data_IF_074034958772
#
_entry.id   IF_074034958772
#
_cell.length_a   1.000
_cell.length_b   1.000
_cell.length_c   1.000
_cell.angle_alpha   90.00
_cell.angle_beta   90.00
_cell.angle_gamma   90.00
#
_symmetry.space_group_name_H-M   'P 1'
#
loop_
_entity.id
_entity.type
_entity.pdbx_description
1 polymer ?
#
# COMPACT_ATOMS: atom_id res chain seq x y z
N UNK A 1 -29.10 -1.29 2.81
CA UNK A 1 -27.52 -1.14 1.80
C UNK A 1 -26.71 -2.00 3.10
N UNK A 2 -25.32 -2.58 3.37
CA UNK A 2 -24.62 -2.72 3.98
C UNK A 2 -23.69 -1.64 3.52
N UNK A 3 -22.90 -1.25 4.77
CA UNK A 3 -21.92 -0.31 4.48
C UNK A 3 -20.47 -0.98 3.81
N UNK A 4 -20.29 -0.06 2.92
CA UNK A 4 -18.96 -0.27 2.21
C UNK A 4 -17.83 -1.10 3.14
N UNK A 5 -17.39 -1.84 3.07
CA UNK A 5 -16.41 -2.05 4.03
C UNK A 5 -14.96 -0.72 3.40
N UNK A 6 -14.36 -0.69 5.19
CA UNK A 6 -13.28 0.23 4.93
C UNK A 6 -12.08 -0.46 4.61
N UNK A 7 -11.28 0.58 3.63
CA UNK A 7 -9.78 0.51 3.17
C UNK A 7 -9.30 1.46 3.56
N UNK A 8 -7.75 1.07 3.64
CA UNK A 8 -6.83 2.00 3.62
C UNK A 8 -5.64 1.55 2.55
N UNK A 9 -5.34 2.66 1.54
CA UNK A 9 -3.88 2.22 0.87
C UNK A 9 -2.91 3.02 1.62
N UNK A 10 -1.99 2.55 1.21
CA UNK A 10 -0.41 2.58 1.72
C UNK A 10 0.35 3.13 0.14
N UNK A 11 0.67 4.79 -0.21
CA UNK A 11 1.49 4.64 -1.44
C UNK A 11 2.73 4.78 -0.84
N UNK A 12 3.59 4.74 -2.00
CA UNK A 12 5.30 5.66 -1.90
C UNK A 12 5.38 6.59 -1.62
N UNK A 13 6.74 7.58 -1.07
CA UNK A 13 6.26 8.97 -0.55
C UNK A 13 6.69 9.39 -2.14
N UNK A 14 6.09 11.03 -2.04
CA UNK A 14 6.21 12.15 -2.67
C UNK A 14 7.42 12.85 -3.12
N UNK A 15 7.99 12.91 -4.42
CA UNK A 15 7.21 13.22 -5.51
C UNK A 15 7.01 11.38 -6.09
N UNK A 16 5.71 11.52 -6.45
CA UNK A 16 5.19 10.39 -7.53
C UNK A 16 5.12 11.23 -8.92
N UNK A 17 5.78 10.42 -9.95
CA UNK A 17 5.77 10.72 -11.20
C UNK A 17 5.20 10.67 -12.06
N UNK A 18 5.00 11.04 -12.69
CA UNK A 18 3.19 10.76 -14.13
C UNK A 18 3.54 9.33 -14.13
N UNK A 19 4.32 8.38 -14.63
CA UNK A 19 3.96 7.44 -15.09
C UNK A 19 3.80 6.32 -13.77
N UNK A 20 3.71 6.92 -12.78
CA UNK A 20 3.14 6.14 -11.35
C UNK A 20 2.10 6.37 -11.24
N UNK A 21 1.74 7.44 -11.60
CA UNK A 21 0.70 8.42 -10.96
C UNK A 21 -1.00 7.90 -12.40
N UNK A 22 -0.21 7.51 -13.51
CA UNK A 22 -1.17 6.70 -14.66
C UNK A 22 -1.66 5.18 -14.42
N UNK A 23 -0.26 5.03 -13.09
CA UNK A 23 -1.00 3.18 -12.90
C UNK A 23 -1.82 3.27 -11.28
N UNK A 24 -1.46 4.51 -10.62
CA UNK A 24 -2.17 4.27 -9.24
C UNK A 24 -3.77 5.12 -9.27
N UNK A 25 -4.15 6.11 -10.41
CA UNK A 25 -5.32 6.74 -10.08
C UNK A 25 -6.60 5.57 -10.33
N UNK A 26 -6.09 5.35 -11.35
CA UNK A 26 -7.19 4.14 -11.78
C UNK A 26 -7.38 3.01 -10.60
N UNK A 27 -6.52 2.78 -9.87
CA UNK A 27 -6.78 1.57 -8.83
C UNK A 27 -7.05 2.61 -7.39
N UNK A 28 -7.25 3.44 -7.46
CA UNK A 28 -7.89 4.59 -6.25
C UNK A 28 -9.38 4.49 -6.98
N UNK A 29 -9.39 4.83 -8.18
CA UNK A 29 -10.95 5.10 -8.89
C UNK A 29 -11.81 3.89 -8.33
N UNK A 30 -10.97 2.67 -9.00
CA UNK A 30 -11.31 1.39 -8.31
C UNK A 30 -12.22 0.81 -7.30
N UNK A 31 -10.68 1.07 -6.15
CA UNK A 31 -11.24 0.52 -4.72
C UNK A 31 -12.43 1.66 -4.31
N UNK A 32 -12.62 2.80 -4.39
CA UNK A 32 -13.64 3.64 -4.35
C UNK A 32 -14.96 3.10 -4.64
N UNK A 33 -15.03 2.38 -5.68
CA UNK A 33 -16.54 1.68 -6.04
C UNK A 33 -16.64 0.70 -5.20
N UNK A 34 -15.46 -0.27 -4.53
CA UNK A 34 -16.02 -1.46 -3.55
C UNK A 34 -16.07 -0.85 -2.45
N UNK A 35 -15.03 0.32 -2.02
CA UNK A 35 -14.88 0.25 -0.47
C UNK A 35 -14.94 1.58 0.13
N UNK A 36 -15.03 1.89 1.28
CA UNK A 36 -14.82 3.28 1.45
C UNK A 36 -13.41 3.81 2.12
N UNK A 37 -12.95 3.96 0.90
CA UNK A 37 -10.92 4.40 0.50
C UNK A 37 -10.17 5.07 1.37
N UNK A 38 -9.53 4.80 2.51
CA UNK A 38 -8.50 5.89 2.71
C UNK A 38 -6.73 5.59 2.19
N UNK A 39 -6.69 6.74 1.28
CA UNK A 39 -5.33 6.97 0.69
C UNK A 39 -4.17 7.70 1.42
N UNK A 40 -3.45 6.90 2.05
CA UNK A 40 -1.86 7.17 2.86
C UNK A 40 -0.45 7.45 1.91
N UNK A 41 0.07 8.62 2.30
CA UNK A 41 1.31 8.71 1.46
C UNK A 41 2.16 9.45 2.34
N UNK A 42 3.48 9.31 2.40
CA UNK A 42 4.63 10.04 2.95
C UNK A 42 5.00 11.62 1.86
N UNK A 43 4.63 12.39 2.56
CA UNK A 43 5.02 14.08 1.75
C UNK A 43 5.79 14.73 3.19
N UNK A 44 6.72 14.87 3.18
CA UNK A 44 7.40 15.67 4.21
C UNK A 44 7.32 17.18 4.31
N UNK A 45 7.10 17.74 2.58
CA UNK A 45 6.99 19.12 2.30
C UNK A 45 5.42 19.40 1.73
N UNK A 46 4.49 18.35 2.21
CA UNK A 46 3.14 18.65 2.39
C UNK A 46 2.61 18.88 0.83
N UNK A 47 3.22 18.57 -0.18
CA UNK A 47 2.83 18.21 -1.38
C UNK A 47 1.66 17.44 -1.24
N UNK A 48 0.43 18.00 -2.44
CA UNK A 48 -0.12 17.06 -2.36
C UNK A 48 -0.07 15.71 -3.74
N UNK A 49 -0.31 14.67 -3.25
CA UNK A 49 -0.39 14.20 -4.44
C UNK A 49 -1.76 13.73 -5.47
N UNK A 50 -1.73 14.22 -6.59
CA UNK A 50 -2.76 14.97 -7.64
C UNK A 50 -3.66 13.59 -7.91
N UNK A 51 -4.30 12.84 -7.19
CA UNK A 51 -5.31 11.56 -7.00
C UNK A 51 -7.24 12.01 -6.81
N UNK A 52 -7.87 12.00 -7.94
CA UNK A 52 -9.29 12.29 -7.69
C UNK A 52 -10.06 11.31 -6.56
N UNK A 53 -9.77 11.79 -5.48
CA UNK A 53 -10.07 11.21 -4.90
C UNK A 53 -10.51 12.61 -3.75
N UNK A 54 -11.75 12.02 -2.56
CA UNK A 54 -12.24 13.08 -1.47
C UNK A 54 -11.05 13.69 -0.49
N UNK A 55 -10.36 15.11 -0.28
CA UNK A 55 -9.28 15.22 0.68
C UNK A 55 -9.52 15.21 1.97
N UNK A 56 -10.47 14.56 2.27
CA UNK A 56 -10.95 14.03 3.68
C UNK A 56 -10.15 12.25 3.82
N UNK A 57 -10.20 11.55 2.80
CA UNK A 57 -9.95 10.74 2.58
C UNK A 57 -7.83 10.77 1.93
N UNK A 58 -7.32 11.59 1.67
CA UNK A 58 -5.80 11.81 1.64
C UNK A 58 -5.01 12.09 2.71
N UNK A 59 -4.36 11.27 3.25
CA UNK A 59 -3.33 11.59 4.62
C UNK A 59 -1.95 11.47 4.96
N UNK A 60 -1.41 12.85 4.32
CA UNK A 60 -0.31 12.93 4.58
C UNK A 60 0.35 12.11 5.92
N UNK A 61 0.63 11.00 5.91
CA UNK A 61 1.51 10.75 7.58
C UNK A 61 2.37 11.33 7.88
N UNK A 62 3.43 11.99 7.22
CA UNK A 62 4.56 12.43 7.65
C UNK A 62 4.27 13.88 8.39
N UNK A 63 2.76 14.36 8.37
CA UNK A 63 2.53 15.78 8.83
C UNK A 63 1.82 14.77 10.02
N UNK A 64 1.58 15.65 11.03
CA UNK A 64 0.98 15.39 12.65
C UNK A 64 -0.09 15.42 12.41
N UNK A 65 -0.98 15.90 11.64
CA UNK A 65 -2.36 15.69 10.99
C UNK A 65 -2.98 14.46 10.41
N UNK A 66 -2.06 13.77 9.81
CA UNK A 66 -1.76 12.55 8.81
C UNK A 66 -1.63 11.72 9.98
N UNK A 67 -0.76 11.54 11.14
CA UNK A 67 -0.14 10.98 11.75
C UNK A 67 -1.28 10.86 13.35
N UNK A 68 -2.41 11.59 13.44
CA UNK A 68 -3.24 11.87 14.47
C UNK A 68 -4.25 10.99 13.39
N UNK A 69 -5.05 10.84 12.30
CA UNK A 69 -5.60 10.57 11.42
C UNK A 69 -5.53 8.78 11.36
N UNK A 70 -3.77 8.37 10.94
CA UNK A 70 -3.56 7.05 10.80
C UNK A 70 -3.52 5.89 11.37
N UNK A 71 -4.37 6.28 13.00
CA UNK A 71 -5.04 5.41 13.60
C UNK A 71 -6.11 5.01 13.35
N UNK A 72 -7.24 5.71 12.50
CA UNK A 72 -8.34 5.77 12.19
C UNK A 72 -8.38 4.94 10.85
N UNK A 73 -7.08 5.47 9.80
CA UNK A 73 -7.21 4.69 8.73
C UNK A 73 -7.01 2.97 9.13
N UNK A 74 -6.13 2.85 9.74
CA UNK A 74 -5.97 1.39 10.56
C UNK A 74 -7.10 0.81 11.19
N UNK A 75 -7.68 1.02 11.22
CA UNK A 75 -9.06 0.62 11.65
C UNK A 75 -9.95 0.19 10.64
N UNK A 76 -9.83 -0.32 9.58
CA UNK A 76 -9.96 -0.65 8.14
C UNK A 76 -10.26 -2.66 7.95
N UNK A 77 -11.00 -2.94 7.13
CA UNK A 77 -10.77 -4.62 7.11
C UNK A 77 -9.96 -5.03 5.95
N UNK A 78 -9.79 -3.89 5.07
CA UNK A 78 -8.86 -4.18 4.32
C UNK A 78 -7.78 -3.36 3.98
N UNK A 79 -5.99 -4.01 4.02
CA UNK A 79 -4.78 -2.54 3.89
C UNK A 79 -4.14 -3.16 2.39
N UNK A 80 -3.78 -2.24 1.52
CA UNK A 80 -2.73 -1.91 0.18
C UNK A 80 -1.85 -2.04 0.76
N UNK A 81 -0.18 -2.05 1.10
CA UNK A 81 0.76 -1.11 1.18
C UNK A 81 1.32 -1.55 -0.51
N UNK A 82 1.40 -0.19 -1.08
CA UNK A 82 1.88 -0.36 -2.57
C UNK A 82 3.68 -0.03 -1.93
N UNK A 83 4.32 -0.96 -2.71
CA UNK A 83 5.82 -0.67 -3.07
C UNK A 83 6.33 -0.47 -4.27
N UNK A 84 7.51 0.43 -4.44
CA UNK A 84 7.55 0.91 -5.67
C UNK A 84 9.06 -0.05 -6.32
N UNK A 85 9.52 -0.36 -7.02
CA UNK A 85 10.15 -1.69 -7.55
C UNK A 85 10.91 -0.51 -8.93
N UNK A 86 12.05 -0.61 -9.17
CA UNK A 86 13.33 -0.19 -10.24
C UNK A 86 14.70 -1.06 -10.52
N UNK A 87 14.28 -1.73 -11.77
CA UNK A 87 15.42 -2.77 -11.64
C UNK A 87 15.92 -3.54 -10.30
N UNK A 88 15.40 -4.20 -10.09
CA UNK A 88 15.17 -4.83 -8.53
C UNK A 88 15.49 -3.92 -7.38
N UNK A 89 15.99 -2.97 -7.46
CA UNK A 89 15.39 -2.27 -5.93
C UNK A 89 14.19 -2.33 -5.72
N UNK A 90 13.83 -1.88 -4.38
CA UNK A 90 12.84 -1.14 -3.96
C UNK A 90 12.29 -0.56 -2.75
N UNK A 91 11.52 0.59 -2.97
CA UNK A 91 11.56 1.63 -2.14
C UNK A 91 10.91 1.02 -0.69
N UNK A 92 11.42 1.50 0.42
CA UNK A 92 10.57 1.09 1.70
C UNK A 92 10.08 2.56 2.30
N UNK A 93 9.25 2.28 2.55
CA UNK A 93 8.72 3.87 3.58
C UNK A 93 9.65 4.34 4.90
N UNK A 94 10.13 5.27 3.71
CA UNK A 94 11.19 6.20 5.01
C UNK A 94 13.25 5.88 5.03
N UNK A 95 13.48 6.60 5.26
CA UNK A 95 15.27 6.19 4.76
C UNK A 95 15.89 6.31 6.75
N UNK A 96 14.89 5.51 7.54
CA UNK A 96 14.78 5.55 8.95
C UNK A 96 14.47 4.02 9.02
N UNK A 97 13.97 3.07 7.85
CA UNK A 97 13.30 2.35 8.51
C UNK A 97 14.54 1.11 7.83
N UNK A 98 15.06 0.17 9.16
CA UNK A 98 15.09 -1.21 8.90
C UNK A 98 14.56 -2.47 8.06
N UNK A 99 14.97 -2.99 7.21
CA UNK A 99 13.96 -3.77 6.47
C UNK A 99 13.18 -4.97 7.47
N UNK A 100 13.88 -5.48 8.77
CA UNK A 100 13.34 -5.69 9.64
C UNK A 100 12.28 -4.99 10.46
N UNK A 101 12.23 -3.95 10.99
CA UNK A 101 11.54 -2.66 11.33
C UNK A 101 10.13 -2.48 10.94
N UNK A 102 10.22 -2.69 9.27
CA UNK A 102 9.39 -2.62 8.16
C UNK A 102 8.67 -3.97 8.18
N UNK A 103 9.12 -5.42 8.70
CA UNK A 103 8.29 -6.08 8.41
C UNK A 103 7.76 -6.35 10.15
N UNK A 104 7.79 -6.26 10.84
CA UNK A 104 7.62 -5.61 11.72
C UNK A 104 6.29 -4.76 11.91
N UNK A 105 6.53 -3.77 11.38
CA UNK A 105 5.14 -3.06 11.64
C UNK A 105 4.17 -3.56 10.51
N UNK A 106 4.47 -4.41 9.56
CA UNK A 106 3.50 -5.12 8.45
C UNK A 106 2.92 -5.83 9.59
N UNK A 107 3.70 -6.87 10.52
CA UNK A 107 3.17 -8.01 11.55
C UNK A 107 2.72 -7.41 12.18
N UNK A 108 2.20 -6.01 13.05
CA UNK A 108 1.36 -5.04 13.79
C UNK A 108 0.21 -4.75 13.06
N UNK A 109 0.32 -4.27 11.78
CA UNK A 109 -0.95 -4.00 10.86
C UNK A 109 -1.70 -5.34 10.54
N UNK A 110 -0.97 -6.59 10.28
CA UNK A 110 -1.34 -7.92 10.08
C UNK A 110 -2.49 -8.51 11.18
N UNK A 111 -2.32 -8.09 12.44
CA UNK A 111 -2.87 -8.29 13.55
C UNK A 111 -3.90 -6.95 13.63
N UNK A 112 -4.16 -6.52 13.15
CA UNK A 112 -5.42 -5.27 12.90
C UNK A 112 -6.16 -5.11 12.41
N UNK A 113 -6.03 -5.84 10.66
CA UNK A 113 -7.07 -5.42 10.12
C UNK A 113 -7.42 -7.28 9.39
N UNK A 114 -8.18 -7.25 8.63
CA UNK A 114 -8.97 -8.85 8.19
C UNK A 114 -8.11 -9.57 7.45
N UNK A 115 -7.10 -8.23 6.38
CA UNK A 115 -6.64 -8.79 4.83
C UNK A 115 -5.21 -7.67 4.93
N UNK A 116 -4.22 -8.51 4.75
CA UNK A 116 -3.09 -7.45 3.98
C UNK A 116 -2.17 -7.28 2.93
N UNK A 117 -2.68 -7.15 2.00
CA UNK A 117 -1.67 -7.28 0.65
C UNK A 117 -0.59 -6.16 0.02
N UNK A 118 0.57 -6.89 0.24
CA UNK A 118 1.84 -6.25 -0.03
C UNK A 118 1.84 -6.08 -1.62
N UNK A 119 1.63 -5.27 -2.35
CA UNK A 119 2.09 -5.12 -3.66
C UNK A 119 2.91 -4.45 -4.49
N UNK A 120 3.62 -5.00 -4.88
CA UNK A 120 5.11 -4.57 -5.83
C UNK A 120 5.00 -4.24 -7.07
N UNK A 121 5.13 -3.09 -7.40
CA UNK A 121 4.82 -2.14 -9.08
C UNK A 121 5.57 -1.69 -9.05
N UNK A 122 6.02 -2.52 -10.71
CA UNK A 122 7.43 -1.20 -11.77
C UNK A 122 7.04 0.38 -11.63
N UNK A 123 8.16 1.03 -11.32
CA UNK A 123 7.81 2.29 -10.88
C UNK A 123 9.28 3.02 -10.36
N UNK A 124 10.27 4.19 -10.72
CA UNK A 124 10.74 4.82 -10.17
C UNK A 124 11.24 5.06 -8.34
N UNK A 125 12.58 4.39 -8.17
CA UNK A 125 12.33 4.51 -6.91
C UNK A 125 12.40 5.85 -6.23
N UNK A 126 12.59 6.16 -4.91
CA UNK A 126 12.76 7.34 -4.52
C UNK A 126 13.08 6.85 -2.99
N UNK A 127 14.22 7.80 -1.89
CA UNK A 127 14.36 7.77 -1.01
C UNK A 127 15.38 6.56 -0.81
N UNK A 128 15.65 6.20 0.61
CA UNK A 128 16.23 4.34 0.41
C UNK A 128 15.52 3.52 0.20
N UNK A 129 16.67 2.69 -0.47
CA UNK A 129 15.84 1.15 -1.55
C UNK A 129 16.64 -0.23 -0.60
N UNK A 130 16.59 -1.10 -1.04
CA UNK A 130 16.36 -2.27 -0.34
C UNK A 130 16.23 -3.27 -1.57
N UNK A 131 16.83 -4.21 -1.61
CA UNK A 131 17.16 -5.16 -2.88
C UNK A 131 15.50 -5.68 -2.86
N UNK A 132 15.00 -6.13 -4.05
CA UNK A 132 13.71 -7.23 -4.20
C UNK A 132 14.31 -8.37 -3.47
N UNK A 133 14.86 -9.13 -3.65
CA UNK A 133 15.98 -10.33 -3.41
C UNK A 133 15.73 -10.36 -1.92
N UNK A 134 16.15 -9.21 -1.48
CA UNK A 134 16.64 -9.25 0.37
C UNK A 134 15.26 -8.98 0.52
N UNK A 135 14.26 -7.91 0.69
CA UNK A 135 13.10 -8.13 0.74
C UNK A 135 12.38 -9.40 0.52
N UNK A 136 12.24 -10.40 -0.64
CA UNK A 136 11.82 -11.64 -0.39
C UNK A 136 12.47 -12.55 0.09
N UNK A 137 13.59 -13.03 0.67
CA UNK A 137 14.25 -13.41 1.81
C UNK A 137 14.15 -12.95 3.26
N UNK A 138 13.70 -12.00 3.53
CA UNK A 138 13.33 -11.24 4.51
C UNK A 138 12.18 -11.73 4.89
N UNK A 139 11.11 -11.52 3.86
CA UNK A 139 9.80 -12.17 3.81
C UNK A 139 9.54 -13.13 4.23
N UNK A 140 10.36 -14.22 3.35
CA UNK A 140 9.60 -15.79 3.39
C UNK A 140 10.24 -16.37 4.97
N UNK A 141 11.51 -15.54 5.35
CA UNK A 141 11.83 -15.82 6.68
C UNK A 141 10.66 -15.38 8.28
N UNK A 142 10.31 -14.02 7.81
CA UNK A 142 9.81 -13.53 8.61
C UNK A 142 8.26 -14.34 9.05
N UNK A 143 7.25 -14.37 10.46
CA UNK A 143 6.38 -14.57 10.57
C UNK A 143 5.26 -14.52 9.90
N UNK A 144 5.36 -13.19 9.61
CA UNK A 144 3.92 -12.91 8.59
C UNK A 144 3.76 -13.38 7.59
N UNK A 145 5.07 -14.20 6.46
CA UNK A 145 4.61 -14.59 5.79
C UNK A 145 3.93 -15.61 5.90
N UNK A 146 3.96 -16.37 6.95
CA UNK A 146 3.10 -17.65 7.56
C UNK A 146 1.31 -17.39 7.47
N UNK A 147 1.55 -16.10 7.55
CA UNK A 147 0.02 -15.11 8.04
C UNK A 147 -1.42 -15.84 6.78
N UNK A 148 -2.21 -16.43 6.89
CA UNK A 148 -3.28 -16.61 5.79
C UNK A 148 -3.72 -15.40 5.11
N UNK A 149 -4.16 -14.38 6.45
CA UNK A 149 -4.72 -13.16 5.52
C UNK A 149 -3.48 -11.94 5.11
N UNK A 150 -2.01 -12.41 4.62
CA UNK A 150 -0.97 -11.55 3.92
C UNK A 150 -1.14 -12.20 3.17
N UNK A 151 -1.17 -11.30 2.20
CA UNK A 151 -0.45 -11.84 0.73
C UNK A 151 0.87 -10.88 0.26
N UNK A 152 1.61 -11.60 -0.54
CA UNK A 152 2.83 -11.05 -1.42
C UNK A 152 2.70 -10.84 -2.48
N UNK A 153 2.49 -9.81 -3.44
CA UNK A 153 1.90 -9.73 -5.18
C UNK A 153 3.03 -9.08 -5.63
N UNK A 154 3.83 -9.74 -6.13
CA UNK A 154 5.29 -9.28 -7.11
C UNK A 154 4.49 -9.04 -8.33
N UNK A 155 4.71 -7.50 -8.77
CA UNK A 155 3.98 -7.26 -9.97
C UNK A 155 5.11 -6.08 -10.82
N UNK A 156 6.47 -6.26 -10.40
CA UNK A 156 7.43 -5.74 -10.92
C UNK A 156 8.21 -5.79 -11.87
N UNK A 157 7.37 -7.20 -12.91
CA UNK A 157 7.36 -7.39 -14.26
C UNK A 157 6.60 -7.42 -14.89
N UNK A 158 5.22 -7.27 -14.52
CA UNK A 158 4.06 -7.54 -14.96
C UNK A 158 3.50 -6.31 -15.97
N UNK A 159 3.18 -6.52 -17.20
CA UNK A 159 2.98 -5.71 -18.31
C UNK A 159 1.62 -5.17 -17.73
N UNK A 160 0.48 -5.75 -16.89
CA UNK A 160 -0.60 -5.09 -16.62
C UNK A 160 -0.59 -5.60 -15.33
N UNK A 161 0.33 -4.52 -14.03
CA UNK A 161 0.15 -5.52 -12.56
C UNK A 161 -1.12 -5.08 -12.19
N UNK A 162 -2.01 -3.81 -12.72
CA UNK A 162 -3.42 -3.15 -12.03
C UNK A 162 -4.34 -4.71 -12.04
N UNK A 163 -4.26 -5.35 -13.53
CA UNK A 163 -5.48 -6.14 -13.54
C UNK A 163 -5.51 -7.33 -12.77
N UNK A 164 -4.38 -7.88 -12.12
CA UNK A 164 -3.97 -8.93 -11.16
C UNK A 164 -4.31 -8.22 -10.06
N UNK A 165 -4.48 -7.00 -9.53
CA UNK A 165 -4.39 -6.29 -8.06
C UNK A 165 -6.01 -6.13 -8.22
N UNK A 166 -6.58 -5.64 -8.96
CA UNK A 166 -7.96 -5.78 -8.93
C UNK A 166 -8.78 -7.14 -8.66
N UNK A 167 -8.48 -7.59 -9.45
CA UNK A 167 -9.40 -9.40 -9.49
C UNK A 167 -8.70 -9.44 -8.18
N UNK A 168 -7.64 -9.97 -7.88
CA UNK A 168 -7.39 -10.55 -6.27
C UNK A 168 -8.40 -9.54 -5.33
N UNK A 169 -8.70 -7.94 -5.29
CA UNK A 169 -9.73 -7.23 -4.26
C UNK A 169 -10.92 -7.27 -5.07
N UNK A 170 -11.29 -8.04 -5.57
CA UNK A 170 -12.99 -8.47 -6.33
C UNK A 170 -13.03 -9.37 -5.52
N UNK A 171 -12.27 -10.71 -5.93
CA UNK A 171 -12.55 -11.93 -5.40
C UNK A 171 -12.29 -11.99 -3.25
N UNK A 172 -11.76 -11.00 -3.14
CA UNK A 172 -11.78 -10.54 -1.64
C UNK A 172 -13.14 -10.11 -1.12
N UNK A 173 -13.52 -8.80 -1.93
CA UNK A 173 -14.60 -8.30 -1.31
C UNK A 173 -15.66 -9.02 -1.82
N UNK A 174 -16.16 -10.45 -2.72
CA UNK A 174 -16.89 -10.99 -3.01
C UNK A 174 -17.11 -11.77 -1.97
N UNK A 175 -16.02 -12.68 -0.97
CA UNK A 175 -15.90 -13.50 0.04
C UNK A 175 -16.36 -13.07 1.20
N UNK A 176 -16.87 -11.48 1.25
CA UNK A 176 -17.09 -10.87 2.49
C UNK A 176 -19.00 -10.69 2.38
N UNK A 177 -19.41 -10.84 1.06
CA UNK A 177 -20.75 -10.71 0.83
C UNK A 177 -21.88 -11.84 0.81
#
# INVERSE_FOLDING_TARGET
MHPRPTMSLSLPPVPVDADLLAKIAPLVEHLEQLYSTVVMYHSPDGAKIPLSIEDAALLPYSLASGRAMMARAVQCQSHVEVLISDSGAVSILDDSTTLEAYLQRLEQLARAVNVVTLAILPGKCVGATTSLSELRTAWDKHAIAKQGNVHFVDLSAAQDAWGEISERLDIQRAAWN
#
